data_IF_127828192731
#
_entry.id   IF_127828192731
#
_cell.length_a   1.000
_cell.length_b   1.000
_cell.length_c   1.000
_cell.angle_alpha   90.00
_cell.angle_beta   90.00
_cell.angle_gamma   90.00
#
_symmetry.space_group_name_H-M   'P 1'
#
loop_
_entity.id
_entity.type
_entity.pdbx_description
1 polymer ?
#
# COMPACT_ATOMS: atom_id res chain seq x y z
N UNK A 1 24.56 34.76 30.63
CA UNK A 1 23.61 34.55 30.09
C UNK A 1 23.86 32.94 28.88
N UNK A 2 22.72 32.76 28.74
CA UNK A 2 22.71 31.03 28.50
C UNK A 2 22.90 31.58 26.98
N UNK A 3 22.63 32.39 26.01
CA UNK A 3 21.95 32.58 24.76
C UNK A 3 23.95 33.29 24.19
N UNK A 4 24.42 33.78 25.05
CA UNK A 4 25.67 34.43 24.70
C UNK A 4 26.97 33.92 24.44
N UNK A 5 27.83 33.86 23.42
CA UNK A 5 28.59 33.16 23.67
C UNK A 5 30.02 34.01 22.92
N UNK A 6 31.25 33.54 23.69
CA UNK A 6 32.57 34.30 23.28
C UNK A 6 32.93 33.86 21.71
N UNK A 7 33.22 35.18 20.72
CA UNK A 7 33.69 34.48 19.56
C UNK A 7 34.69 35.21 19.21
N UNK A 8 36.11 35.10 18.44
CA UNK A 8 36.75 35.70 18.17
C UNK A 8 36.82 36.08 16.78
N UNK A 9 37.03 36.92 16.11
CA UNK A 9 37.07 37.40 15.04
C UNK A 9 38.41 38.00 14.66
N UNK A 10 39.19 37.20 14.00
CA UNK A 10 40.37 37.13 13.59
C UNK A 10 40.77 38.59 12.55
N UNK A 11 42.28 38.73 12.87
CA UNK A 11 42.81 39.57 11.83
C UNK A 11 42.40 39.82 10.58
N UNK A 12 41.89 40.50 9.46
CA UNK A 12 41.91 40.72 8.08
C UNK A 12 40.57 39.68 8.02
N UNK A 13 39.83 39.15 8.86
CA UNK A 13 38.42 38.09 8.52
C UNK A 13 37.40 39.29 8.14
N UNK A 14 36.99 40.59 8.00
CA UNK A 14 35.97 40.99 7.10
C UNK A 14 36.87 41.87 5.71
N UNK A 15 38.28 42.06 6.06
CA UNK A 15 38.64 42.29 4.97
C UNK A 15 40.16 42.38 4.55
N UNK A 16 40.64 41.71 4.22
CA UNK A 16 42.25 41.13 3.69
C UNK A 16 43.08 42.03 3.63
N UNK A 17 42.57 42.57 2.42
CA UNK A 17 42.76 43.73 1.45
C UNK A 17 43.54 45.03 2.47
N UNK A 18 42.38 45.41 3.23
CA UNK A 18 42.25 46.56 3.92
C UNK A 18 42.96 46.17 5.93
N UNK A 19 43.08 44.96 5.71
CA UNK A 19 43.44 44.19 6.89
C UNK A 19 42.48 45.08 8.38
N UNK A 20 41.15 44.16 8.07
CA UNK A 20 40.56 44.65 8.69
C UNK A 20 39.61 43.14 9.48
N UNK A 21 39.67 43.20 10.96
CA UNK A 21 40.16 43.66 12.00
C UNK A 21 41.74 43.93 11.56
N UNK A 22 42.43 44.77 12.35
CA UNK A 22 43.73 45.25 11.88
C UNK A 22 44.47 44.15 13.21
N UNK A 23 43.75 43.34 14.17
CA UNK A 23 44.08 42.74 14.93
C UNK A 23 42.63 41.83 15.33
N UNK A 24 43.46 40.43 16.00
CA UNK A 24 42.26 40.03 16.75
C UNK A 24 41.38 40.17 17.57
N UNK A 25 39.98 40.29 17.22
CA UNK A 25 39.32 41.10 18.27
C UNK A 25 37.89 39.92 18.89
N UNK A 26 38.41 39.97 20.25
CA UNK A 26 36.84 38.75 20.82
C UNK A 26 35.73 39.77 20.73
N UNK A 27 34.53 39.07 20.48
CA UNK A 27 33.47 40.05 20.33
C UNK A 27 32.55 38.88 21.19
N UNK A 28 31.19 39.45 21.93
CA UNK A 28 29.86 38.88 22.46
C UNK A 28 29.05 38.38 21.18
N UNK A 29 28.83 37.70 21.00
CA UNK A 29 27.80 37.08 19.84
C UNK A 29 26.27 36.55 20.61
N UNK A 30 25.47 36.88 19.88
CA UNK A 30 24.31 36.54 20.46
C UNK A 30 23.33 35.39 19.57
N UNK A 31 23.05 34.18 19.59
CA UNK A 31 22.83 33.15 19.28
C UNK A 31 21.33 33.62 18.60
N UNK A 32 20.99 33.80 17.23
CA UNK A 32 19.42 33.48 16.59
C UNK A 32 18.70 32.29 16.73
N UNK A 33 17.92 32.06 17.48
CA UNK A 33 17.02 31.27 17.58
C UNK A 33 15.92 31.41 16.47
N UNK A 34 15.23 30.46 16.27
CA UNK A 34 14.18 29.94 15.20
C UNK A 34 12.89 29.23 15.88
N UNK A 35 12.42 30.22 15.91
CA UNK A 35 10.82 29.97 16.36
C UNK A 35 9.90 29.79 15.97
N UNK A 36 8.97 28.74 16.31
CA UNK A 36 7.77 28.32 15.69
C UNK A 36 6.10 28.65 16.59
N UNK A 37 5.23 28.64 16.12
CA UNK A 37 3.80 28.45 17.37
C UNK A 37 4.01 27.14 17.37
N UNK A 38 3.09 27.27 18.42
CA UNK A 38 2.80 25.74 19.03
C UNK A 38 1.41 24.85 17.77
N UNK A 39 0.98 25.00 17.23
CA UNK A 39 0.08 24.68 16.43
C UNK A 39 0.33 24.50 15.11
N UNK A 40 2.02 24.67 14.67
CA UNK A 40 2.51 24.56 13.69
C UNK A 40 2.67 22.97 13.22
N UNK A 41 2.34 22.43 12.12
CA UNK A 41 1.68 21.61 11.79
C UNK A 41 3.28 20.55 11.52
N UNK A 42 3.95 19.15 12.28
CA UNK A 42 4.99 18.36 12.45
C UNK A 42 5.75 18.48 11.63
N UNK A 43 5.18 18.66 10.35
CA UNK A 43 5.86 17.88 8.65
C UNK A 43 6.69 19.40 9.01
N UNK A 44 5.68 20.59 8.84
CA UNK A 44 6.45 21.84 8.55
C UNK A 44 7.88 22.22 9.41
N UNK A 45 7.94 21.52 10.51
CA UNK A 45 9.08 21.37 11.98
C UNK A 45 10.40 20.80 11.13
N UNK A 46 9.90 19.51 10.25
CA UNK A 46 11.02 18.69 10.10
C UNK A 46 11.62 19.59 8.46
N UNK A 47 10.84 20.61 7.81
CA UNK A 47 11.23 20.54 6.41
C UNK A 47 12.01 21.96 7.08
N UNK A 48 11.51 22.44 7.70
CA UNK A 48 12.32 23.37 8.40
C UNK A 48 13.38 23.25 9.35
N UNK A 49 13.74 22.49 9.66
CA UNK A 49 14.81 21.63 10.11
C UNK A 49 15.80 21.24 9.29
N UNK A 50 15.69 20.61 8.26
CA UNK A 50 15.64 20.39 6.46
C UNK A 50 16.47 21.23 6.30
N UNK A 51 15.89 22.72 5.84
CA UNK A 51 16.20 23.69 5.40
C UNK A 51 17.00 24.79 6.18
N UNK A 52 17.08 24.71 7.92
CA UNK A 52 18.41 25.23 8.65
C UNK A 52 19.49 24.47 8.42
N UNK A 53 18.99 23.25 8.72
CA UNK A 53 20.49 22.03 8.25
C UNK A 53 21.24 22.11 6.76
N UNK A 54 20.34 22.87 6.06
CA UNK A 54 20.91 23.08 4.72
C UNK A 54 21.68 24.46 4.47
N UNK A 55 21.03 25.64 5.20
CA UNK A 55 21.36 26.70 5.31
C UNK A 55 22.77 27.25 5.83
N UNK A 56 22.18 26.59 7.40
CA UNK A 56 23.29 26.94 8.27
C UNK A 56 24.79 26.17 8.78
N UNK A 57 24.24 25.03 7.83
CA UNK A 57 25.33 23.84 8.19
C UNK A 57 27.12 24.02 7.92
N UNK A 58 27.04 24.61 6.79
CA UNK A 58 28.08 24.77 6.06
C UNK A 58 29.72 25.67 6.77
N UNK A 59 29.03 26.59 7.93
CA UNK A 59 29.88 26.80 8.60
C UNK A 59 29.64 28.80 8.10
N UNK A 60 30.35 29.36 8.49
CA UNK A 60 30.62 31.21 8.27
C UNK A 60 31.74 31.26 8.97
N UNK A 61 31.59 32.75 8.79
CA UNK A 61 32.86 33.71 9.45
C UNK A 61 33.06 33.49 10.69
N UNK A 62 32.38 33.46 11.51
CA UNK A 62 32.29 33.49 12.84
C UNK A 62 32.10 31.83 13.73
N UNK A 63 31.39 31.00 12.65
CA UNK A 63 30.90 29.67 12.93
C UNK A 63 31.74 28.75 12.40
N UNK A 64 32.18 27.33 13.04
CA UNK A 64 32.72 25.93 12.36
C UNK A 64 31.07 25.28 11.35
N UNK A 65 32.09 24.95 10.67
CA UNK A 65 30.79 23.63 9.81
C UNK A 65 30.50 22.73 10.72
N UNK A 66 29.31 23.18 10.64
CA UNK A 66 28.43 21.86 11.60
C UNK A 66 28.13 22.68 13.34
N UNK A 67 28.32 23.32 13.38
CA UNK A 67 27.96 24.44 14.83
C UNK A 67 26.86 25.05 14.78
N UNK A 68 25.64 25.09 13.74
CA UNK A 68 24.58 25.06 13.65
C UNK A 68 23.76 24.25 12.05
N UNK A 69 22.35 24.35 13.13
CA UNK A 69 21.39 24.48 13.53
C UNK A 69 21.91 23.10 15.01
N UNK A 70 21.73 24.06 16.06
CA UNK A 70 22.09 23.30 17.55
C UNK A 70 20.71 23.49 18.60
N UNK A 71 20.50 22.04 19.19
CA UNK A 71 20.14 22.07 20.16
C UNK A 71 19.70 22.62 21.72
N UNK A 72 21.10 23.24 21.43
CA UNK A 72 21.81 23.69 22.79
C UNK A 72 21.54 25.05 22.90
N UNK A 73 21.61 25.96 24.31
CA UNK A 73 22.34 26.95 24.21
C UNK A 73 20.15 27.65 23.99
N UNK A 74 19.68 27.53 24.01
CA UNK A 74 18.21 27.62 23.57
C UNK A 74 17.70 28.50 24.58
N UNK A 75 16.89 29.30 24.25
CA UNK A 75 16.04 30.37 25.22
C UNK A 75 14.47 29.79 25.27
N UNK A 76 14.32 28.84 24.59
CA UNK A 76 12.98 28.35 24.44
C UNK A 76 13.24 26.47 24.30
N UNK A 77 11.70 26.10 25.11
CA UNK A 77 12.01 24.77 25.04
C UNK A 77 11.75 23.93 23.53
N UNK A 78 12.47 23.14 23.48
CA UNK A 78 12.68 22.27 22.15
C UNK A 78 11.71 21.85 21.95
N UNK A 79 10.73 21.91 20.70
CA UNK A 79 9.78 20.97 20.36
C UNK A 79 10.20 19.45 20.19
N UNK A 80 9.33 18.85 20.13
CA UNK A 80 9.54 17.08 19.90
C UNK A 80 9.81 16.62 18.88
N UNK A 81 9.39 16.89 17.66
CA UNK A 81 9.85 17.20 16.54
C UNK A 81 11.47 17.40 15.99
N UNK A 82 11.44 18.88 16.49
CA UNK A 82 12.67 18.98 16.54
C UNK A 82 14.23 18.43 16.79
N UNK A 83 13.28 17.87 18.18
CA UNK A 83 14.25 17.08 19.35
C UNK A 83 14.77 15.47 18.29
N UNK A 84 13.42 14.98 17.52
CA UNK A 84 13.54 13.67 17.13
C UNK A 84 14.37 13.83 15.60
N UNK A 85 14.50 15.14 15.09
CA UNK A 85 15.42 15.75 13.93
C UNK A 85 16.52 14.98 14.17
N UNK A 86 17.31 15.90 15.48
CA UNK A 86 18.87 15.91 16.38
C UNK A 86 18.68 14.09 16.61
N UNK A 87 17.85 13.62 17.20
CA UNK A 87 18.28 12.08 17.53
C UNK A 87 18.48 11.41 16.10
N UNK A 88 17.77 10.98 15.50
CA UNK A 88 17.31 10.34 14.35
C UNK A 88 17.85 10.88 12.93
N UNK A 89 17.60 12.30 13.00
CA UNK A 89 18.09 12.90 11.40
C UNK A 89 16.68 12.74 10.65
N UNK A 90 16.72 12.73 9.42
CA UNK A 90 15.29 13.38 8.84
C UNK A 90 14.97 11.88 8.56
N UNK A 91 13.38 11.70 8.57
CA UNK A 91 12.72 10.66 8.27
C UNK A 91 12.97 9.61 7.10
N UNK A 92 13.50 7.85 7.08
CA UNK A 92 14.28 7.41 6.91
C UNK A 92 13.37 6.83 5.01
N UNK A 93 12.23 7.24 4.92
CA UNK A 93 11.25 7.74 3.57
C UNK A 93 11.72 8.81 2.84
N UNK A 94 12.11 10.25 3.84
CA UNK A 94 12.22 11.08 2.98
C UNK A 94 13.74 10.94 2.42
N UNK A 95 14.90 9.56 2.47
CA UNK A 95 15.96 9.21 1.55
C UNK A 95 15.70 8.86 -0.03
N UNK A 96 14.61 8.88 -0.10
CA UNK A 96 14.02 8.10 -1.14
C UNK A 96 12.55 8.41 -1.70
N UNK A 97 11.73 9.41 -1.19
CA UNK A 97 10.24 9.68 -1.88
C UNK A 97 10.38 11.21 -1.46
N UNK A 98 9.89 12.12 -2.56
CA UNK A 98 9.54 13.32 -2.22
C UNK A 98 8.92 13.45 -1.03
N UNK A 99 8.76 14.80 0.06
CA UNK A 99 8.34 15.16 1.05
C UNK A 99 6.87 14.66 1.27
N UNK A 100 6.19 15.14 0.17
CA UNK A 100 4.67 14.93 0.31
C UNK A 100 4.35 13.12 0.86
N UNK A 101 5.53 12.59 -0.03
CA UNK A 101 5.11 10.96 -0.51
C UNK A 101 5.50 10.30 0.74
N UNK A 102 6.57 10.45 1.78
CA UNK A 102 7.25 10.45 2.67
C UNK A 102 6.37 10.27 3.87
N UNK A 103 5.80 11.70 4.07
CA UNK A 103 4.84 11.91 5.50
C UNK A 103 3.36 11.49 4.75
N UNK A 104 2.41 11.17 3.84
CA UNK A 104 1.63 10.67 3.79
C UNK A 104 2.02 9.17 4.20
N UNK A 105 3.21 8.36 3.56
CA UNK A 105 3.38 6.95 4.28
C UNK A 105 3.13 7.01 5.54
N UNK A 106 4.11 7.52 6.38
CA UNK A 106 4.40 7.33 7.56
C UNK A 106 3.27 7.65 8.53
N UNK A 107 2.48 8.51 7.62
CA UNK A 107 1.12 8.70 8.47
C UNK A 107 0.14 7.49 8.47
N UNK A 108 -0.08 6.85 7.14
CA UNK A 108 -0.96 6.54 6.92
C UNK A 108 -0.65 4.84 7.28
N UNK A 109 0.71 5.06 7.54
CA UNK A 109 1.40 3.42 7.93
C UNK A 109 0.09 2.42 9.24
N UNK A 110 0.01 3.54 10.22
CA UNK A 110 -0.61 3.12 11.30
C UNK A 110 -2.10 2.05 11.08
N UNK A 111 -2.55 3.14 10.08
CA UNK A 111 -4.14 2.70 9.31
C UNK A 111 -3.96 1.47 8.50
N UNK A 112 -3.09 1.54 7.34
CA UNK A 112 -2.53 0.58 6.61
C UNK A 112 -2.00 -0.49 6.66
N UNK A 113 -0.97 -0.57 7.80
CA UNK A 113 -0.77 -2.22 8.51
C UNK A 113 -1.91 -2.68 8.82
N UNK A 114 -2.68 -2.07 9.44
CA UNK A 114 -4.37 -3.25 9.92
C UNK A 114 -4.84 -3.47 8.97
N UNK A 115 -5.02 -2.48 7.54
CA UNK A 115 -5.98 -2.62 6.61
C UNK A 115 -5.68 -3.90 5.35
N UNK A 116 -4.21 -3.85 5.72
CA UNK A 116 -3.08 -4.90 4.83
C UNK A 116 -3.50 -5.60 5.56
N UNK A 117 -3.17 -6.09 6.71
CA UNK A 117 -3.80 -7.43 7.52
C UNK A 117 -4.81 -8.05 7.17
N UNK A 118 -5.93 -7.21 7.31
CA UNK A 118 -7.40 -7.51 7.16
C UNK A 118 -7.57 -8.07 5.23
N UNK A 119 -7.03 -7.74 4.32
CA UNK A 119 -6.99 -7.21 3.07
C UNK A 119 -6.20 -8.62 2.89
N UNK A 120 -5.69 -9.69 3.35
CA UNK A 120 -4.45 -10.53 2.87
C UNK A 120 -5.35 -11.69 2.85
N UNK A 121 -6.49 -11.89 4.31
CA UNK A 121 -7.16 -12.85 4.58
C UNK A 121 -8.05 -12.81 3.33
N UNK A 122 -8.85 -11.81 3.13
CA UNK A 122 -10.22 -11.10 2.19
C UNK A 122 -9.52 -11.36 0.60
N UNK A 123 -8.34 -11.71 0.32
CA UNK A 123 -8.18 -11.74 -1.02
C UNK A 123 -7.35 -13.17 -0.86
N UNK A 124 -7.25 -14.03 0.01
CA UNK A 124 -7.43 -15.24 -0.34
C UNK A 124 -8.65 -15.91 -0.12
N UNK A 125 -9.74 -15.68 0.24
CA UNK A 125 -11.07 -16.10 -0.10
C UNK A 125 -11.67 -16.03 -1.32
N UNK A 126 -11.17 -14.84 -2.25
CA UNK A 126 -11.72 -14.95 -3.24
C UNK A 126 -11.80 -15.94 -4.65
N UNK A 127 -10.80 -16.45 -4.45
CA UNK A 127 -10.67 -17.39 -5.42
C UNK A 127 -11.36 -18.49 -5.17
N UNK A 128 -11.19 -19.49 -3.87
CA UNK A 128 -12.32 -20.16 -3.50
C UNK A 128 -13.44 -19.92 -3.56
N UNK A 129 -13.86 -18.84 -3.41
CA UNK A 129 -15.35 -17.96 -3.76
C UNK A 129 -15.89 -18.42 -4.87
N UNK A 130 -14.87 -18.09 -5.95
CA UNK A 130 -15.17 -17.66 -7.21
C UNK A 130 -15.55 -19.69 -7.94
N UNK A 131 -14.52 -20.37 -7.60
CA UNK A 131 -14.56 -21.69 -7.33
C UNK A 131 -15.76 -22.58 -7.04
N UNK A 132 -16.02 -22.12 -5.48
CA UNK A 132 -17.75 -22.87 -5.33
C UNK A 132 -18.36 -22.35 -6.46
N UNK A 133 -18.58 -20.91 -6.77
CA UNK A 133 -20.07 -20.80 -7.61
C UNK A 133 -19.44 -21.59 -8.84
N UNK A 134 -18.41 -21.87 -9.61
CA UNK A 134 -18.92 -22.67 -10.56
C UNK A 134 -19.29 -23.58 -10.26
N UNK A 135 -18.52 -24.41 -9.36
CA UNK A 135 -18.62 -26.01 -9.20
C UNK A 135 -20.21 -25.99 -8.75
N UNK A 136 -21.12 -25.40 -7.82
CA UNK A 136 -22.35 -25.19 -7.43
C UNK A 136 -23.07 -25.27 -8.09
N UNK A 137 -23.00 -24.28 -9.66
CA UNK A 137 -23.84 -24.50 -11.04
C UNK A 137 -23.61 -26.13 -11.62
N UNK A 138 -22.04 -26.26 -11.82
CA UNK A 138 -22.16 -27.88 -12.25
C UNK A 138 -22.74 -28.45 -11.69
N UNK A 139 -22.95 -29.00 -10.50
CA UNK A 139 -23.65 -29.78 -9.33
C UNK A 139 -25.36 -29.74 -10.12
N UNK A 140 -25.68 -28.90 -9.83
CA UNK A 140 -26.94 -28.64 -10.37
C UNK A 140 -27.48 -29.50 -11.83
N UNK A 141 -26.43 -29.25 -12.74
CA UNK A 141 -26.93 -30.21 -13.83
C UNK A 141 -26.46 -31.19 -13.44
N UNK A 142 -25.84 -31.65 -13.18
CA UNK A 142 -25.65 -32.85 -13.06
C UNK A 142 -26.84 -33.60 -11.89
N UNK A 143 -27.71 -32.81 -11.38
CA UNK A 143 -28.44 -33.47 -10.54
C UNK A 143 -29.82 -33.89 -11.28
N UNK A 144 -29.57 -32.52 -12.22
CA UNK A 144 -30.86 -32.63 -13.38
C UNK A 144 -30.64 -34.31 -14.40
N UNK A 145 -29.56 -34.25 -14.49
CA UNK A 145 -29.27 -35.32 -15.56
C UNK A 145 -29.06 -36.66 -14.87
N UNK A 146 -29.12 -36.63 -13.18
CA UNK A 146 -29.37 -37.86 -12.76
C UNK A 146 -30.93 -38.26 -12.40
N UNK A 147 -32.08 -37.13 -12.20
CA UNK A 147 -33.00 -37.39 -12.80
C UNK A 147 -33.49 -37.90 -13.69
N UNK A 148 -32.96 -37.18 -15.31
CA UNK A 148 -33.13 -37.70 -16.41
C UNK A 148 -32.92 -39.62 -16.73
N UNK A 149 -31.88 -39.81 -16.23
CA UNK A 149 -31.22 -41.26 -15.98
C UNK A 149 -31.97 -42.18 -15.53
N UNK A 150 -32.38 -41.77 -14.17
CA UNK A 150 -33.36 -42.57 -13.27
C UNK A 150 -34.60 -42.95 -13.88
N UNK A 151 -35.65 -41.66 -14.57
CA UNK A 151 -36.77 -41.75 -14.93
C UNK A 151 -36.68 -42.59 -16.18
N UNK A 152 -35.33 -42.23 -17.26
CA UNK A 152 -34.90 -43.00 -18.24
C UNK A 152 -34.83 -44.80 -17.74
N UNK A 153 -34.82 -45.44 -16.63
CA UNK A 153 -34.45 -46.85 -16.57
C UNK A 153 -35.82 -47.46 -16.07
N UNK A 154 -36.86 -46.46 -15.22
CA UNK A 154 -38.29 -46.83 -14.93
C UNK A 154 -39.54 -47.43 -15.97
N UNK A 155 -38.71 -48.20 -16.65
CA UNK A 155 -39.70 -48.71 -18.71
C UNK A 155 -40.99 -47.24 -19.08
N UNK A 156 -39.99 -46.07 -19.27
CA UNK A 156 -40.63 -44.97 -19.67
C UNK A 156 -42.01 -44.90 -20.45
N UNK A 157 -43.19 -44.37 -20.59
CA UNK A 157 -43.80 -44.25 -21.85
C UNK A 157 -43.22 -43.51 -23.17
N UNK A 158 -44.21 -43.99 -24.28
CA UNK A 158 -43.68 -42.96 -25.42
C UNK A 158 -43.44 -41.58 -25.35
N UNK A 159 -45.17 -41.32 -24.42
CA UNK A 159 -44.87 -39.47 -24.15
C UNK A 159 -43.63 -39.25 -23.46
N UNK A 160 -43.52 -39.95 -22.28
CA UNK A 160 -42.44 -39.72 -21.06
C UNK A 160 -41.03 -39.82 -21.94
N UNK A 161 -40.58 -40.87 -22.85
CA UNK A 161 -39.75 -40.52 -23.63
C UNK A 161 -38.85 -39.61 -24.72
N UNK A 162 -40.38 -39.08 -25.14
CA UNK A 162 -40.29 -37.77 -25.68
C UNK A 162 -40.34 -36.66 -24.68
N UNK A 163 -40.61 -36.69 -23.51
CA UNK A 163 -40.10 -35.88 -22.59
C UNK A 163 -39.20 -35.70 -22.11
N UNK A 164 -38.28 -36.66 -21.76
CA UNK A 164 -37.20 -37.16 -21.38
C UNK A 164 -35.64 -36.40 -22.29
N UNK A 165 -36.28 -36.87 -24.02
CA UNK A 165 -35.34 -36.61 -24.99
C UNK A 165 -35.59 -34.63 -24.81
N UNK A 166 -36.79 -33.86 -24.92
CA UNK A 166 -36.68 -32.62 -24.64
C UNK A 166 -36.16 -31.75 -23.67
N UNK A 167 -35.85 -32.52 -22.41
CA UNK A 167 -35.40 -32.08 -21.25
C UNK A 167 -33.87 -31.99 -21.58
N UNK A 168 -33.72 -33.13 -21.86
CA UNK A 168 -31.83 -33.21 -22.28
C UNK A 168 -31.58 -32.47 -23.14
N UNK A 169 -32.28 -32.28 -24.15
CA UNK A 169 -31.70 -31.09 -25.20
C UNK A 169 -32.13 -29.42 -24.17
N UNK A 170 -32.73 -29.27 -23.74
CA UNK A 170 -32.96 -28.35 -23.04
C UNK A 170 -31.78 -28.22 -21.57
N UNK A 171 -30.89 -29.08 -21.61
CA UNK A 171 -30.10 -29.49 -20.23
C UNK A 171 -28.40 -29.18 -21.45
N UNK A 172 -28.11 -29.26 -22.23
CA UNK A 172 -27.56 -29.43 -23.20
C UNK A 172 -27.15 -27.96 -24.11
N UNK A 173 -28.28 -27.66 -24.18
CA UNK A 173 -28.56 -25.90 -24.13
C UNK A 173 -27.74 -25.22 -23.47
N UNK A 174 -28.14 -25.08 -22.16
CA UNK A 174 -28.14 -24.20 -21.36
C UNK A 174 -26.40 -24.64 -20.42
N UNK A 175 -26.01 -26.27 -21.02
CA UNK A 175 -24.61 -26.26 -20.29
C UNK A 175 -23.69 -25.66 -21.44
N UNK A 176 -23.94 -25.71 -22.73
CA UNK A 176 -23.36 -25.08 -24.24
C UNK A 176 -22.79 -23.13 -23.64
N UNK A 177 -24.13 -22.53 -23.37
CA UNK A 177 -24.02 -20.95 -23.16
C UNK A 177 -23.41 -20.92 -22.02
N UNK A 178 -22.85 -21.89 -21.04
CA UNK A 178 -22.19 -21.82 -19.60
C UNK A 178 -20.66 -21.03 -20.12
N UNK A 179 -20.33 -19.58 -19.74
CA UNK A 179 -19.13 -19.32 -19.80
C UNK A 179 -18.25 -19.70 -18.24
N UNK A 180 -16.86 -20.70 -18.44
CA UNK A 180 -16.44 -21.46 -17.73
C UNK A 180 -14.53 -20.95 -17.96
N UNK A 181 -13.88 -20.50 -16.54
CA UNK A 181 -12.86 -20.13 -16.86
C UNK A 181 -12.03 -21.35 -17.67
N UNK A 182 -10.92 -21.52 -18.62
CA UNK A 182 -9.96 -22.52 -18.84
C UNK A 182 -9.55 -23.16 -17.63
N UNK A 183 -9.19 -22.90 -16.67
CA UNK A 183 -8.16 -23.84 -15.55
C UNK A 183 -9.86 -24.89 -15.27
N UNK A 184 -10.76 -24.85 -15.79
CA UNK A 184 -12.09 -25.83 -15.37
C UNK A 184 -12.59 -26.30 -16.18
N UNK A 185 -12.28 -26.26 -17.51
CA UNK A 185 -13.46 -27.02 -19.16
C UNK A 185 -13.26 -28.13 -18.27
N UNK A 186 -12.23 -29.36 -17.65
CA UNK A 186 -12.19 -30.25 -17.23
C UNK A 186 -14.33 -31.27 -16.48
N UNK A 187 -14.61 -29.96 -15.79
CA UNK A 187 -15.57 -30.39 -15.41
C UNK A 187 -16.98 -30.09 -16.60
N UNK A 188 -16.77 -29.17 -17.30
CA UNK A 188 -17.72 -29.05 -18.43
C UNK A 188 -17.61 -30.50 -19.32
N UNK A 189 -16.46 -30.30 -19.54
CA UNK A 189 -16.07 -32.03 -20.94
C UNK A 189 -16.61 -33.28 -20.06
N UNK A 190 -16.40 -33.55 -19.18
CA UNK A 190 -17.03 -34.32 -18.29
C UNK A 190 -18.41 -34.58 -18.30
N UNK A 191 -19.19 -33.69 -18.13
CA UNK A 191 -20.80 -33.40 -17.95
C UNK A 191 -21.14 -33.48 -19.53
N UNK A 192 -20.39 -32.65 -20.74
CA UNK A 192 -20.93 -33.04 -21.83
C UNK A 192 -20.65 -34.50 -22.28
N UNK A 193 -19.71 -35.07 -21.68
CA UNK A 193 -19.70 -36.80 -22.10
C UNK A 193 -20.54 -37.42 -21.37
N UNK A 194 -20.80 -37.30 -20.25
CA UNK A 194 -22.35 -38.15 -20.02
C UNK A 194 -23.61 -37.44 -20.59
N UNK A 195 -23.89 -36.23 -21.35
CA UNK A 195 -25.06 -36.15 -21.66
C UNK A 195 -25.29 -37.15 -23.48
N UNK A 196 -23.87 -36.74 -23.62
CA UNK A 196 -24.29 -38.03 -24.73
C UNK A 196 -24.03 -39.27 -24.87
N UNK A 197 -23.69 -39.46 -23.74
CA UNK A 197 -23.94 -41.33 -23.35
C UNK A 197 -25.29 -41.64 -23.16
N UNK A 198 -26.15 -40.61 -22.37
CA UNK A 198 -27.36 -40.34 -21.92
C UNK A 198 -28.26 -40.73 -23.45
N UNK A 199 -27.95 -39.94 -24.06
CA UNK A 199 -28.66 -39.44 -24.99
C UNK A 199 -28.62 -40.67 -25.96
N UNK A 200 -27.69 -41.65 -26.15
CA UNK A 200 -27.21 -42.71 -26.84
C UNK A 200 -27.96 -43.59 -26.73
N UNK A 201 -28.12 -44.08 -24.77
CA UNK A 201 -29.14 -44.93 -24.40
C UNK A 201 -30.25 -44.34 -24.43
N UNK A 202 -31.06 -43.61 -24.35
CA UNK A 202 -32.33 -43.35 -24.47
C UNK A 202 -32.82 -43.54 -26.18
N UNK A 203 -31.77 -43.05 -27.40
CA UNK A 203 -31.99 -43.74 -28.94
C UNK A 203 -32.33 -45.02 -28.97
N UNK A 204 -31.37 -45.84 -27.78
CA UNK A 204 -31.12 -47.25 -28.42
C UNK A 204 -32.61 -48.04 -27.89
N UNK A 205 -33.63 -46.98 -26.99
CA UNK A 205 -34.64 -47.92 -26.16
C UNK A 205 -35.99 -47.25 -27.17
N UNK A 206 -35.84 -47.53 -28.72
CA UNK A 206 -36.80 -46.25 -29.58
C UNK A 206 -37.55 -47.10 -29.84
#
# INVERSE_FOLDING_TARGET
>A
YRFMKEVVLHEGAVDLAANLPDRSVTLLAVTAELVIRADVHPALVDLLMQIARRVHGGGGLLEAPGDYPTPSGTAFELDEQARKFYDRGPPFLQRYLPFWAATLVDRMSVMLIPLVTLLLPLARILPPALDWRVRSRVYRWYNDLRDIEARSELDPSRDELRALHARLDSVEEQVSEMQVPLTRTDMIYNLRQHIALIRRRLRLRR
#
